data_IF_759392727662
#
_entry.id   IF_759392727662
#
_cell.length_a   1.000
_cell.length_b   1.000
_cell.length_c   1.000
_cell.angle_alpha   90.00
_cell.angle_beta   90.00
_cell.angle_gamma   90.00
#
_symmetry.space_group_name_H-M   'P 1'
#
loop_
_entity.id
_entity.type
_entity.pdbx_description
1 polymer ?
#
# COMPACT_ATOMS: atom_id res chain seq x y z
N UNK A 1 7.66 -2.72 -6.72
CA UNK A 1 8.84 -2.57 -6.33
C UNK A 1 9.98 -2.01 -6.60
N UNK A 2 9.61 -0.83 -7.84
CA UNK A 2 11.03 -0.48 -8.88
C UNK A 2 11.15 1.51 -8.37
N UNK A 3 9.93 2.20 -8.26
CA UNK A 3 10.40 3.55 -8.06
C UNK A 3 10.81 4.19 -6.56
N UNK A 4 10.11 3.59 -5.75
CA UNK A 4 10.84 4.02 -4.20
C UNK A 4 12.37 3.56 -4.42
N UNK A 5 12.76 2.83 -4.43
CA UNK A 5 14.21 2.42 -4.07
C UNK A 5 15.02 3.02 -5.46
N UNK A 6 14.78 3.39 -6.46
CA UNK A 6 15.16 4.09 -7.64
C UNK A 6 15.55 5.59 -7.29
N UNK A 7 13.86 6.61 -7.06
CA UNK A 7 14.21 7.63 -6.30
C UNK A 7 14.78 7.67 -5.00
N UNK A 8 15.24 6.99 -4.02
CA UNK A 8 16.34 6.77 -2.50
C UNK A 8 17.35 6.67 -2.89
N UNK A 9 17.82 5.83 -3.76
CA UNK A 9 19.27 5.98 -4.56
C UNK A 9 19.66 7.16 -5.45
N UNK A 10 18.85 8.21 -5.96
CA UNK A 10 18.83 9.43 -6.25
C UNK A 10 19.14 10.48 -5.27
N UNK A 11 18.29 10.05 -3.95
CA UNK A 11 18.35 11.57 -3.12
C UNK A 11 19.95 10.66 -2.38
N UNK A 12 20.27 9.66 -2.42
CA UNK A 12 21.53 9.40 -1.13
C UNK A 12 22.73 9.86 -2.20
N UNK A 13 22.89 9.75 -3.72
CA UNK A 13 23.66 10.61 -4.79
C UNK A 13 23.71 11.90 -4.93
N UNK A 14 22.37 12.64 -4.26
CA UNK A 14 22.40 14.10 -4.65
C UNK A 14 23.11 14.43 -3.47
N UNK A 15 22.87 13.57 -1.98
CA UNK A 15 23.35 14.01 -0.44
C UNK A 15 24.79 14.28 -0.57
N UNK A 16 25.56 12.79 -1.29
CA UNK A 16 27.01 12.84 -1.22
C UNK A 16 27.94 13.20 -2.21
N UNK A 17 26.93 14.17 -3.16
CA UNK A 17 27.40 15.14 -3.98
C UNK A 17 27.31 16.41 -3.23
N UNK A 18 26.42 16.96 -1.98
CA UNK A 18 26.74 18.13 -1.23
C UNK A 18 27.49 17.95 -0.43
N UNK A 19 28.26 16.99 -0.02
CA UNK A 19 29.15 16.89 1.23
C UNK A 19 30.59 17.39 0.53
N UNK A 20 30.63 17.34 -0.62
CA UNK A 20 32.01 17.16 -1.53
C UNK A 20 32.76 18.72 -1.94
N UNK A 21 32.66 19.51 -0.81
CA UNK A 21 33.60 20.25 -0.04
C UNK A 21 34.91 20.94 -1.41
N UNK A 22 35.21 21.45 -2.87
CA UNK A 22 35.82 21.36 -3.63
C UNK A 22 37.35 22.32 -2.88
N UNK A 23 37.76 21.72 -2.25
CA UNK A 23 38.35 22.52 -1.91
C UNK A 23 39.80 22.57 -3.02
N UNK A 24 39.86 23.78 -3.63
CA UNK A 24 39.98 24.15 -4.75
C UNK A 24 41.74 25.43 -4.04
N UNK A 25 42.67 24.55 -4.15
CA UNK A 25 43.75 25.41 -3.74
C UNK A 25 44.01 26.56 -4.81
N UNK A 26 43.57 27.61 -5.14
CA UNK A 26 44.27 28.66 -6.10
C UNK A 26 44.94 28.83 -6.14
N UNK A 27 45.56 28.06 -7.70
CA UNK A 27 46.83 28.55 -8.49
C UNK A 27 46.18 29.15 -10.03
N UNK A 28 46.34 30.13 -9.99
CA UNK A 28 46.30 30.88 -11.63
C UNK A 28 46.38 30.41 -12.58
N UNK A 29 46.39 29.47 -12.95
CA UNK A 29 46.40 29.30 -14.60
C UNK A 29 44.95 29.83 -15.05
N UNK A 30 45.44 30.97 -16.32
CA UNK A 30 44.44 31.08 -17.07
C UNK A 30 43.77 30.16 -18.41
N UNK A 31 42.59 29.05 -18.00
CA UNK A 31 42.63 27.93 -19.04
C UNK A 31 41.68 29.22 -19.95
N UNK A 32 41.76 28.97 -20.87
CA UNK A 32 40.90 29.58 -22.16
C UNK A 32 40.16 28.35 -22.67
N UNK A 33 38.98 28.85 -22.05
CA UNK A 33 37.77 27.76 -22.18
C UNK A 33 37.27 27.79 -23.60
N UNK A 34 37.68 27.01 -24.52
CA UNK A 34 36.85 27.01 -25.73
C UNK A 34 35.75 26.69 -26.19
N UNK A 35 34.65 27.52 -25.69
CA UNK A 35 32.68 27.57 -25.16
C UNK A 35 32.41 26.62 -25.44
N UNK A 36 32.29 25.85 -24.41
CA UNK A 36 31.03 25.06 -24.00
C UNK A 36 31.17 24.65 -22.89
N UNK A 37 30.91 25.25 -21.59
CA UNK A 37 30.26 25.44 -20.29
C UNK A 37 28.97 25.27 -21.35
N UNK A 38 28.22 23.83 -20.73
CA UNK A 38 26.65 23.75 -20.39
C UNK A 38 26.24 24.97 -19.87
N UNK A 39 24.78 25.69 -20.49
CA UNK A 39 24.46 26.58 -19.26
C UNK A 39 24.33 26.29 -18.22
N UNK A 40 24.31 26.77 -17.10
CA UNK A 40 24.13 25.91 -15.44
C UNK A 40 22.66 26.57 -15.66
N UNK A 41 21.82 27.46 -16.21
CA UNK A 41 20.45 28.32 -16.08
C UNK A 41 19.81 26.53 -17.24
N UNK A 42 20.51 26.05 -18.09
CA UNK A 42 19.09 25.52 -19.12
C UNK A 42 19.10 23.97 -17.71
N UNK A 43 20.57 23.43 -17.40
CA UNK A 43 20.24 22.33 -16.67
C UNK A 43 19.49 22.22 -15.21
N UNK A 44 19.35 23.87 -14.53
CA UNK A 44 18.11 24.15 -13.75
C UNK A 44 16.87 24.41 -13.91
N UNK A 45 16.44 24.72 -15.18
CA UNK A 45 15.22 24.42 -15.87
C UNK A 45 14.82 23.29 -16.44
N UNK A 46 15.50 22.36 -16.60
CA UNK A 46 15.31 20.81 -17.13
C UNK A 46 15.24 20.11 -15.53
N UNK A 47 15.94 20.29 -14.61
CA UNK A 47 15.82 20.11 -13.37
C UNK A 47 14.43 20.43 -12.57
N UNK A 48 13.84 21.69 -12.90
CA UNK A 48 12.22 21.54 -12.43
C UNK A 48 11.27 21.55 -13.50
N UNK A 49 11.60 21.36 -14.51
CA UNK A 49 10.65 20.19 -15.44
C UNK A 49 10.49 19.19 -15.17
N UNK A 50 11.39 18.44 -14.66
CA UNK A 50 11.40 17.31 -14.36
C UNK A 50 10.58 16.86 -12.99
N UNK A 51 11.01 17.64 -12.09
CA UNK A 51 10.44 17.18 -11.03
C UNK A 51 9.05 18.05 -10.66
N UNK A 52 8.65 19.17 -11.68
CA UNK A 52 6.89 18.57 -11.96
C UNK A 52 6.53 18.03 -12.49
N UNK A 53 6.91 16.99 -13.18
CA UNK A 53 6.42 15.48 -14.27
C UNK A 53 6.34 15.02 -12.96
N UNK A 54 7.56 14.92 -11.75
CA UNK A 54 7.85 13.78 -11.11
C UNK A 54 6.37 13.95 -10.20
N UNK A 55 5.84 14.98 -9.42
CA UNK A 55 4.48 15.43 -8.64
C UNK A 55 4.09 14.93 -9.24
N UNK A 56 3.61 15.83 -10.76
CA UNK A 56 2.30 15.47 -11.29
C UNK A 56 1.87 14.13 -11.83
N UNK A 57 2.93 13.41 -11.80
CA UNK A 57 2.55 11.80 -11.28
C UNK A 57 2.08 11.30 -10.58
N UNK A 58 2.72 11.76 -9.56
CA UNK A 58 2.89 11.14 -7.92
C UNK A 58 1.56 11.70 -7.45
N UNK A 59 0.53 12.82 -7.86
CA UNK A 59 -0.08 13.48 -7.56
C UNK A 59 -1.54 12.00 -8.29
N UNK A 60 -1.15 12.07 -9.23
CA UNK A 60 -2.40 11.58 -10.23
C UNK A 60 -2.05 9.74 -10.47
N UNK A 61 -0.65 9.47 -9.49
CA UNK A 61 -0.73 7.65 -9.75
C UNK A 61 -0.56 7.11 -8.81
N UNK A 62 0.44 8.32 -7.44
CA UNK A 62 1.25 8.18 -6.49
C UNK A 62 0.31 6.54 -5.61
N UNK A 63 0.73 6.50 -4.44
CA UNK A 63 0.30 5.42 -3.83
C UNK A 63 -0.60 5.56 -2.86
N UNK A 64 -1.45 7.01 -2.58
CA UNK A 64 -2.11 7.71 -2.13
C UNK A 64 -3.38 7.39 -2.67
N UNK A 65 -3.46 7.61 -4.20
CA UNK A 65 -4.65 7.26 -4.64
C UNK A 65 -5.06 5.61 -4.79
N UNK A 66 -3.72 4.71 -5.34
CA UNK A 66 -3.78 3.61 -4.98
C UNK A 66 -4.39 2.85 -3.08
N UNK A 67 -3.97 3.60 -2.35
CA UNK A 67 -4.50 2.79 -1.32
C UNK A 67 -5.72 3.60 -0.98
N UNK A 68 -6.90 4.40 -1.37
CA UNK A 68 -7.92 4.61 -1.63
C UNK A 68 -8.61 4.31 -2.15
N UNK A 69 -8.15 3.25 -2.92
CA UNK A 69 -9.06 2.84 -4.15
C UNK A 69 -9.20 1.30 -3.38
N UNK A 70 -7.97 0.52 -2.75
CA UNK A 70 -8.46 -0.92 -2.26
C UNK A 70 -9.36 -0.46 -0.80
N UNK A 71 -9.21 0.61 -0.64
CA UNK A 71 -10.02 0.70 0.91
C UNK A 71 -11.50 0.70 0.38
N UNK A 72 -11.86 1.27 -0.79
CA UNK A 72 -12.84 1.72 -1.27
C UNK A 72 -13.36 -0.06 -1.56
N UNK A 73 -12.95 -0.56 -2.75
CA UNK A 73 -12.94 -2.24 -2.66
C UNK A 73 -13.60 -2.92 -1.14
N UNK A 74 -12.65 -2.95 -0.14
CA UNK A 74 -12.50 -3.44 0.64
C UNK A 74 -13.79 -2.67 1.45
N UNK A 75 -14.35 -2.02 1.52
CA UNK A 75 -15.82 -1.35 2.08
C UNK A 75 -16.81 -2.23 0.91
N UNK A 76 -17.02 -2.28 -0.01
CA UNK A 76 -17.78 -2.73 -0.96
C UNK A 76 -17.50 -4.04 -0.77
N UNK A 77 -16.75 -4.22 -0.79
CA UNK A 77 -16.55 -5.92 -0.39
C UNK A 77 -17.44 -6.91 -0.02
N UNK A 78 -18.36 -7.96 -0.85
CA UNK A 78 -19.36 -8.98 -0.39
C UNK A 78 -19.00 -10.53 -0.88
N UNK A 79 -19.29 -11.24 -0.04
CA UNK A 79 -18.76 -12.75 -0.46
C UNK A 79 -20.05 -12.76 -1.85
N UNK A 80 -19.44 -13.70 -2.63
CA UNK A 80 -19.96 -13.76 -3.77
C UNK A 80 -20.74 -15.15 -3.49
N UNK A 81 -22.15 -15.93 -4.72
CA UNK A 81 -22.56 -17.19 -4.18
C UNK A 81 -21.73 -18.11 -4.16
N UNK A 82 -21.52 -18.82 -3.49
CA UNK A 82 -20.45 -20.58 -3.95
C UNK A 82 -19.06 -20.11 -3.80
N UNK A 83 -18.66 -18.79 -3.71
CA UNK A 83 -17.48 -18.83 -3.05
C UNK A 83 -17.47 -18.93 -1.30
N UNK A 84 -16.21 -19.43 -0.95
CA UNK A 84 -15.81 -20.60 0.55
C UNK A 84 -15.13 -19.17 1.55
N UNK A 85 -15.25 -19.08 2.00
CA UNK A 85 -15.42 -18.25 3.25
C UNK A 85 -13.39 -17.70 3.45
N UNK A 86 -12.83 -19.18 3.27
CA UNK A 86 -11.14 -19.02 2.95
C UNK A 86 -11.13 -18.07 1.79
N UNK A 87 -11.60 -18.27 0.57
CA UNK A 87 -11.62 -17.32 -0.45
C UNK A 87 -11.91 -15.80 -0.09
N UNK A 88 -13.06 -15.32 0.12
CA UNK A 88 -13.00 -14.22 1.16
C UNK A 88 -12.25 -14.12 1.80
N UNK A 89 -11.60 -14.84 3.03
CA UNK A 89 -10.63 -14.06 4.23
C UNK A 89 -9.20 -13.93 3.66
N UNK A 90 -8.84 -14.34 2.44
CA UNK A 90 -7.48 -14.18 1.72
C UNK A 90 -7.38 -13.27 0.79
N UNK A 91 -8.64 -13.07 0.07
CA UNK A 91 -8.94 -11.40 -0.40
C UNK A 91 -8.82 -10.16 0.29
N UNK A 92 -9.83 -10.19 1.81
CA UNK A 92 -9.99 -9.53 2.89
C UNK A 92 -8.20 -9.13 3.31
N UNK A 93 -7.40 -10.07 3.55
CA UNK A 93 -6.01 -9.93 3.82
C UNK A 93 -5.42 -9.31 2.89
N UNK A 94 -5.57 -10.10 1.81
CA UNK A 94 -4.57 -8.78 0.49
C UNK A 94 -5.08 -7.57 0.40
N UNK A 95 -6.18 -7.25 0.26
CA UNK A 95 -6.50 -5.94 0.37
C UNK A 95 -6.64 -5.32 1.81
N UNK A 96 -6.55 -5.73 2.77
CA UNK A 96 -5.81 -4.83 3.88
C UNK A 96 -4.24 -4.96 4.05
N UNK A 97 -3.69 -5.24 3.39
CA UNK A 97 -2.09 -5.67 2.77
C UNK A 97 -2.06 -4.31 1.94
N UNK A 98 -2.80 -3.93 1.32
CA UNK A 98 -2.66 -2.90 0.04
C UNK A 98 -2.86 -1.90 0.57
N UNK A 99 -4.15 -1.52 1.25
CA UNK A 99 -5.06 -0.56 1.74
C UNK A 99 -4.48 0.19 3.16
N UNK A 100 -3.81 -0.68 4.08
CA UNK A 100 -3.39 0.02 5.06
C UNK A 100 -1.93 -0.30 5.50
N UNK A 101 -0.92 -0.32 4.76
CA UNK A 101 0.62 -0.92 4.84
C UNK A 101 1.25 -0.31 5.71
N UNK A 102 0.69 0.87 6.04
CA UNK A 102 1.18 1.50 7.12
C UNK A 102 0.87 1.75 8.29
N UNK A 103 0.01 0.72 8.98
CA UNK A 103 -0.99 0.86 9.94
C UNK A 103 -0.47 -0.42 10.52
N UNK A 104 -0.38 0.06 12.03
CA UNK A 104 0.15 -1.21 13.22
C UNK A 104 -0.39 -2.41 12.74
N UNK A 105 0.05 -3.30 13.14
CA UNK A 105 -0.74 -5.06 12.73
C UNK A 105 -1.68 -5.01 13.65
N UNK A 106 -1.75 -4.66 14.71
CA UNK A 106 -3.20 -4.76 15.57
C UNK A 106 -3.99 -4.23 15.11
N UNK A 107 -3.75 -3.24 15.02
CA UNK A 107 -5.07 -2.46 14.10
C UNK A 107 -5.55 -3.13 12.57
N UNK A 108 -4.59 -3.23 12.17
CA UNK A 108 -4.94 -4.18 10.78
C UNK A 108 -5.51 -5.50 10.95
N UNK A 109 -5.56 -6.54 12.38
CA UNK A 109 -5.96 -7.81 13.06
C UNK A 109 -7.54 -7.29 13.12
N UNK A 110 -7.68 -6.21 13.51
CA UNK A 110 -9.01 -6.07 13.86
C UNK A 110 -10.35 -5.19 12.88
N UNK A 111 -9.36 -4.53 12.20
CA UNK A 111 -9.97 -4.27 11.09
C UNK A 111 -10.01 -5.52 10.27
N UNK A 112 -9.26 -5.87 9.28
CA UNK A 112 -9.69 -7.40 8.86
C UNK A 112 -10.59 -8.19 9.35
N UNK A 113 -10.83 -8.68 10.80
CA UNK A 113 -11.75 -9.27 10.98
C UNK A 113 -13.10 -8.60 10.96
N UNK A 114 -13.35 -7.27 11.48
CA UNK A 114 -14.41 -6.67 11.13
C UNK A 114 -14.91 -6.69 9.88
N UNK A 115 -14.35 -6.48 8.53
CA UNK A 115 -14.43 -6.03 7.48
C UNK A 115 -14.99 -7.94 6.91
N UNK A 116 -14.39 -8.69 7.06
CA UNK A 116 -14.38 -9.81 6.42
C UNK A 116 -16.18 -10.30 7.58
N UNK A 117 -16.20 -10.18 8.39
CA UNK A 117 -17.49 -10.48 9.38
C UNK A 117 -18.31 -9.67 8.18
N UNK A 118 -18.58 -8.53 7.87
CA UNK A 118 -19.38 -7.68 7.16
C UNK A 118 -19.64 -7.92 5.62
N UNK A 119 -18.65 -8.82 5.12
CA UNK A 119 -18.37 -9.50 3.93
C UNK A 119 -19.20 -10.57 3.90
N UNK A 120 -19.58 -11.30 5.07
CA UNK A 120 -20.21 -12.71 5.07
C UNK A 120 -21.27 -12.24 4.33
N UNK A 121 -21.96 -13.17 3.39
CA UNK A 121 -23.69 -12.78 2.72
C UNK A 121 -24.37 -13.89 3.88
N UNK A 122 -23.60 -14.83 4.62
CA UNK A 122 -25.06 -16.05 5.14
C UNK A 122 -25.07 -15.15 6.41
N UNK A 123 -26.36 -14.69 6.60
CA UNK A 123 -27.02 -13.83 7.95
C UNK A 123 -26.73 -13.82 9.18
N UNK A 124 -26.94 -15.77 9.42
CA UNK A 124 -26.94 -16.36 10.52
C UNK A 124 -25.14 -16.71 10.95
N UNK A 125 -24.51 -16.38 9.78
CA UNK A 125 -22.95 -17.16 10.57
C UNK A 125 -22.62 -15.62 10.81
N UNK A 126 -23.16 -14.37 9.71
CA UNK A 126 -22.72 -13.16 9.88
C UNK A 126 -23.10 -12.47 11.76
N UNK A 127 -23.73 -13.09 11.77
CA UNK A 127 -24.55 -12.63 12.69
C UNK A 127 -23.28 -13.39 14.23
N UNK A 128 -23.79 -14.90 14.40
CA UNK A 128 -23.32 -15.17 15.14
C UNK A 128 -21.61 -14.95 15.18
N UNK A 129 -20.94 -14.79 14.25
CA UNK A 129 -19.55 -14.22 13.84
C UNK A 129 -19.14 -13.26 14.66
N UNK A 130 -20.12 -11.91 14.51
CA UNK A 130 -20.08 -10.87 15.15
C UNK A 130 -20.18 -10.61 16.87
N UNK A 131 -20.74 -11.50 17.49
CA UNK A 131 -21.28 -12.22 18.49
C UNK A 131 -19.75 -12.14 19.48
N UNK A 132 -18.88 -13.09 18.46
CA UNK A 132 -17.57 -13.82 19.46
C UNK A 132 -16.45 -12.32 19.35
N UNK A 133 -16.85 -11.62 18.85
CA UNK A 133 -15.39 -10.39 18.82
C UNK A 133 -13.99 -10.72 18.56
N UNK A 134 -14.05 -11.26 17.47
CA UNK A 134 -12.44 -11.41 16.64
C UNK A 134 -11.86 -10.54 16.78
N UNK A 135 -10.71 -10.90 17.77
CA UNK A 135 -9.55 -9.76 17.74
C UNK A 135 -8.81 -9.77 16.57
N UNK A 136 -8.79 -10.80 15.58
CA UNK A 136 -7.89 -10.95 14.48
C UNK A 136 -8.76 -11.71 13.16
N UNK A 137 -8.52 -12.12 11.84
CA UNK A 137 -9.17 -12.39 10.90
C UNK A 137 -9.19 -13.91 10.80
N UNK A 138 -8.07 -14.47 11.55
CA UNK A 138 -8.19 -15.83 11.50
C UNK A 138 -8.84 -16.62 12.79
N UNK A 139 -8.85 -16.29 13.47
CA UNK A 139 -9.94 -16.29 14.87
C UNK A 139 -11.60 -15.91 14.04
N UNK A 140 -11.90 -15.56 13.31
CA UNK A 140 -13.13 -14.81 12.67
C UNK A 140 -13.38 -15.97 11.40
N UNK A 141 -12.23 -16.38 10.57
CA UNK A 141 -12.57 -17.66 9.77
C UNK A 141 -12.67 -18.57 10.31
N UNK A 142 -11.81 -19.09 11.37
CA UNK A 142 -11.99 -20.18 12.08
C UNK A 142 -13.31 -20.62 12.95
N UNK A 143 -14.16 -19.63 13.68
CA UNK A 143 -15.39 -19.52 14.23
C UNK A 143 -16.01 -19.66 13.00
N UNK A 144 -16.29 -18.87 12.24
CA UNK A 144 -17.28 -18.71 10.80
C UNK A 144 -17.32 -19.89 10.17
N UNK A 145 -16.52 -21.05 10.23
CA UNK A 145 -16.60 -22.22 9.46
C UNK A 145 -16.72 -23.29 10.40
N UNK A 146 -16.80 -23.09 11.54
CA UNK A 146 -16.70 -24.20 12.28
C UNK A 146 -19.05 -23.74 12.70
N UNK A 147 -18.93 -22.85 12.82
CA UNK A 147 -20.50 -22.60 12.66
C UNK A 147 -21.25 -22.71 11.20
N UNK A 148 -20.39 -22.60 10.36
CA UNK A 148 -21.49 -23.40 8.93
C UNK A 148 -21.21 -24.91 8.92
N UNK A 149 -20.52 -25.22 9.25
CA UNK A 149 -20.50 -26.79 9.63
C UNK A 149 -21.14 -27.80 10.74
N UNK A 150 -21.29 -26.61 11.69
CA UNK A 150 -22.09 -27.15 12.34
C UNK A 150 -23.61 -26.87 12.15
N UNK A 151 -23.95 -26.08 11.52
CA UNK A 151 -25.63 -25.26 10.81
C UNK A 151 -26.10 -26.30 9.45
N UNK A 152 -24.80 -27.13 9.03
CA UNK A 152 -25.07 -28.17 8.01
C UNK A 152 -25.73 -29.24 8.81
N UNK A 153 -24.66 -29.67 9.96
CA UNK A 153 -25.26 -30.73 10.31
C UNK A 153 -26.98 -30.81 10.91
N UNK A 154 -27.04 -29.52 11.56
CA UNK A 154 -28.58 -29.57 12.31
C UNK A 154 -29.68 -29.68 11.37
N UNK A 155 -29.24 -28.88 10.09
CA UNK A 155 -30.44 -29.05 9.12
C UNK A 155 -30.76 -30.46 8.11
N UNK A 156 -29.37 -31.36 8.40
CA UNK A 156 -29.14 -32.84 7.85
C UNK A 156 -30.29 -33.31 9.11
N UNK A 157 -29.86 -33.43 9.97
CA UNK A 157 -30.41 -34.28 11.34
C UNK A 157 -31.90 -34.00 11.60
N UNK A 158 -33.00 -33.25 10.87
CA UNK A 158 -34.36 -32.69 11.30
C UNK A 158 -34.92 -33.25 9.85
#
# INVERSE_FOLDING_TARGET
>A
MGFRTYADTLKKRLSELEDRSINFKSRPHVFQTNGQIPDIRRTNVLLTDLTTIENTLEARFGDCHLTQFYRTELKTRRQEPGESLQVLAADVERLMSLAYAECPQDVRDSLAAQYFVDAIRDEDTQHATRLMRAKDLKSALAYSMKYEAAKTVSKTSR
#
